data_IF_926456983870
#
_entry.id   IF_926456983870
#
_cell.length_a   1.000
_cell.length_b   1.000
_cell.length_c   1.000
_cell.angle_alpha   90.00
_cell.angle_beta   90.00
_cell.angle_gamma   90.00
#
_symmetry.space_group_name_H-M   'P 1'
#
loop_
_entity.id
_entity.type
_entity.pdbx_description
1 polymer ?
#
# COMPACT_ATOMS: atom_id res chain seq x y z
N UNK A 1 5.19 -65.27 4.57
CA UNK A 1 4.12 -64.13 3.77
C UNK A 1 4.96 -62.92 3.97
N UNK A 2 5.33 -61.94 3.01
CA UNK A 2 6.25 -60.97 3.33
C UNK A 2 4.83 -59.65 3.58
N UNK A 3 4.44 -59.29 4.36
CA UNK A 3 3.90 -58.35 5.08
C UNK A 3 4.44 -57.29 4.21
N UNK A 4 4.12 -56.90 2.92
CA UNK A 4 4.34 -55.62 2.10
C UNK A 4 3.67 -54.38 3.00
N UNK A 5 4.50 -53.55 3.15
CA UNK A 5 3.85 -52.17 3.68
C UNK A 5 3.16 -51.48 2.85
N UNK A 6 1.82 -51.34 3.86
CA UNK A 6 0.57 -50.54 3.15
C UNK A 6 1.48 -49.55 2.23
N UNK A 7 1.18 -49.13 0.66
CA UNK A 7 1.51 -47.91 0.29
C UNK A 7 0.42 -46.99 0.38
N UNK A 8 0.83 -46.12 1.41
CA UNK A 8 -0.06 -44.71 1.97
C UNK A 8 -0.10 -44.21 0.71
N UNK A 9 -1.46 -43.38 0.35
CA UNK A 9 -1.69 -42.65 -0.79
C UNK A 9 -0.71 -41.75 -0.90
N UNK A 10 -0.61 -41.23 -1.87
CA UNK A 10 0.60 -40.30 -2.55
C UNK A 10 0.02 -38.96 -1.83
N UNK A 11 -1.02 -38.30 -1.10
CA UNK A 11 -1.07 -37.37 -0.44
C UNK A 11 -1.16 -37.32 1.18
N UNK A 12 -0.69 -38.79 1.23
CA UNK A 12 -0.76 -39.09 2.94
C UNK A 12 1.09 -39.16 3.34
N UNK A 13 2.19 -39.21 1.57
CA UNK A 13 2.94 -39.07 1.68
C UNK A 13 4.03 -37.95 1.48
N UNK A 14 3.01 -36.74 0.82
CA UNK A 14 3.25 -35.90 0.83
C UNK A 14 3.13 -34.08 1.46
N UNK A 15 3.05 -34.44 2.97
CA UNK A 15 3.16 -33.45 3.92
C UNK A 15 4.57 -33.87 4.80
N UNK A 16 5.41 -33.77 3.51
CA UNK A 16 7.07 -33.18 4.08
C UNK A 16 6.63 -32.04 5.24
N UNK A 17 6.78 -32.91 6.49
CA UNK A 17 6.81 -31.88 7.56
C UNK A 17 7.42 -30.85 7.90
N UNK A 18 7.17 -29.67 7.25
CA UNK A 18 8.05 -28.50 6.76
C UNK A 18 8.96 -28.10 8.58
N UNK A 19 8.20 -28.68 9.39
CA UNK A 19 8.89 -29.00 11.25
C UNK A 19 10.30 -29.79 11.07
N UNK A 20 10.12 -30.75 10.77
CA UNK A 20 11.39 -31.54 10.78
C UNK A 20 12.46 -31.17 10.22
N UNK A 21 12.34 -29.87 9.32
CA UNK A 21 13.78 -29.28 8.87
C UNK A 21 14.39 -28.40 9.96
N UNK A 22 13.44 -28.04 10.94
CA UNK A 22 13.67 -27.22 12.08
C UNK A 22 14.63 -28.01 12.62
N UNK A 23 16.09 -28.22 13.00
CA UNK A 23 16.80 -28.64 13.87
C UNK A 23 17.65 -27.67 14.89
N UNK A 24 17.03 -28.05 16.27
CA UNK A 24 17.60 -26.56 16.95
C UNK A 24 19.11 -27.36 16.93
N UNK A 25 20.24 -26.11 17.95
CA UNK A 25 21.39 -26.42 17.57
C UNK A 25 21.55 -26.53 19.11
N UNK A 26 22.86 -26.89 19.94
CA UNK A 26 23.19 -27.20 21.64
C UNK A 26 22.46 -26.69 22.31
N UNK A 27 22.59 -25.62 22.00
CA UNK A 27 21.63 -24.22 23.00
C UNK A 27 20.23 -24.72 23.05
N UNK A 28 19.98 -25.42 22.55
CA UNK A 28 18.39 -25.62 22.14
C UNK A 28 17.77 -24.26 21.30
N UNK A 29 18.24 -23.76 20.89
CA UNK A 29 17.39 -22.26 19.68
C UNK A 29 17.74 -22.81 18.36
N UNK A 30 16.47 -22.49 17.60
CA UNK A 30 16.42 -23.15 16.30
C UNK A 30 17.77 -22.35 15.54
N UNK A 31 17.83 -23.23 14.52
CA UNK A 31 19.46 -22.86 13.88
C UNK A 31 18.78 -21.81 12.83
N UNK A 32 19.24 -20.47 12.84
CA UNK A 32 18.81 -19.57 11.31
C UNK A 32 19.38 -20.39 10.51
N UNK A 33 18.23 -20.42 9.57
CA UNK A 33 18.54 -20.96 8.18
C UNK A 33 19.27 -20.14 7.61
N UNK A 34 20.22 -21.09 6.64
CA UNK A 34 20.76 -19.57 5.67
C UNK A 34 20.10 -19.41 5.02
N UNK A 35 18.74 -19.32 4.76
CA UNK A 35 17.80 -18.84 3.95
C UNK A 35 17.37 -17.10 4.70
N UNK A 36 17.09 -17.50 6.29
CA UNK A 36 16.28 -16.10 7.30
C UNK A 36 18.11 -15.24 7.08
N UNK A 37 19.36 -15.84 7.25
CA UNK A 37 20.67 -14.66 7.18
C UNK A 37 20.50 -13.74 5.15
N UNK A 38 20.09 -14.53 4.52
CA UNK A 38 20.32 -14.27 3.20
C UNK A 38 18.96 -13.12 2.78
N UNK A 39 18.00 -13.45 3.04
CA UNK A 39 16.89 -12.71 3.64
C UNK A 39 16.74 -11.40 4.47
N UNK A 40 17.44 -11.73 5.40
CA UNK A 40 18.06 -10.35 6.11
C UNK A 40 18.98 -9.44 5.67
N UNK A 41 20.11 -9.83 4.87
CA UNK A 41 21.10 -9.40 3.78
C UNK A 41 20.63 -8.83 2.57
N UNK A 42 19.99 -9.48 2.18
CA UNK A 42 18.83 -8.57 0.90
C UNK A 42 18.18 -7.65 1.24
N UNK A 43 17.18 -7.62 2.64
CA UNK A 43 16.80 -6.49 3.25
C UNK A 43 17.30 -5.60 3.06
N UNK A 44 18.78 -5.02 4.06
CA UNK A 44 19.60 -4.47 4.53
C UNK A 44 20.22 -3.76 3.42
N UNK A 45 20.61 -4.21 2.31
CA UNK A 45 21.06 -3.79 0.35
C UNK A 45 19.75 -2.64 -0.08
N UNK A 46 18.65 -3.12 -0.04
CA UNK A 46 17.35 -2.50 -0.56
C UNK A 46 17.19 -1.18 0.12
N UNK A 47 17.35 -1.31 1.55
CA UNK A 47 17.82 -0.09 2.39
C UNK A 47 18.96 0.83 2.17
N UNK A 48 19.71 0.45 1.84
CA UNK A 48 21.04 1.32 1.54
C UNK A 48 21.30 1.41 -0.47
N UNK A 49 20.09 1.23 -0.92
CA UNK A 49 20.06 1.82 -2.08
C UNK A 49 19.59 3.21 -2.34
N UNK A 50 20.22 4.09 -2.19
CA UNK A 50 19.64 5.55 -2.64
C UNK A 50 19.84 6.04 -3.80
N UNK A 51 18.86 5.77 -4.72
CA UNK A 51 18.96 6.23 -5.83
C UNK A 51 18.86 7.99 -6.12
N UNK A 52 19.25 8.21 -7.97
CA UNK A 52 19.98 9.08 -8.14
C UNK A 52 19.04 10.26 -8.21
N UNK A 53 19.34 11.35 -7.73
CA UNK A 53 18.57 12.71 -6.97
C UNK A 53 18.28 13.56 -7.79
N UNK A 54 17.47 13.72 -8.63
CA UNK A 54 16.54 14.64 -9.07
C UNK A 54 15.45 15.07 -7.80
N UNK A 55 16.22 16.08 -6.98
CA UNK A 55 15.21 16.45 -5.77
C UNK A 55 14.34 17.13 -6.37
N UNK A 56 12.63 16.84 -6.41
CA UNK A 56 11.61 17.92 -6.91
C UNK A 56 11.91 18.36 -4.96
N UNK A 57 12.25 19.75 -4.88
CA UNK A 57 12.48 19.99 -3.72
C UNK A 57 10.94 20.66 -2.89
N UNK A 58 9.93 20.69 -4.13
CA UNK A 58 8.29 21.28 -3.61
C UNK A 58 7.52 20.63 -4.59
N UNK A 59 6.75 19.31 -3.53
CA UNK A 59 6.10 18.23 -3.99
C UNK A 59 4.59 18.29 -3.27
N UNK A 60 3.83 18.32 -4.48
CA UNK A 60 2.20 18.28 -4.02
C UNK A 60 1.76 17.08 -4.39
N UNK A 61 1.55 16.34 -3.03
CA UNK A 61 1.40 15.38 -3.40
C UNK A 61 -0.50 14.70 -2.99
N UNK A 62 -1.33 14.24 -3.75
CA UNK A 62 -2.62 13.65 -3.65
C UNK A 62 -2.25 11.99 -3.53
N UNK A 63 -3.23 11.43 -1.90
CA UNK A 63 -3.39 10.40 -1.52
C UNK A 63 -4.93 9.53 -2.24
N UNK A 64 -4.38 8.89 -3.03
CA UNK A 64 -5.87 8.17 -3.06
C UNK A 64 -5.93 6.77 -2.36
N UNK A 65 -7.08 6.61 -1.52
CA UNK A 65 -7.48 5.77 -0.72
C UNK A 65 -8.86 4.88 -1.08
N UNK A 66 -8.22 3.66 -1.88
CA UNK A 66 -9.54 2.56 -2.11
C UNK A 66 -10.38 2.70 -0.73
N UNK A 67 -11.70 3.02 -0.53
CA UNK A 67 -12.95 2.79 -0.06
C UNK A 67 -13.85 1.67 -0.58
N UNK A 68 -13.43 1.12 -0.90
CA UNK A 68 -14.02 -0.17 -1.77
C UNK A 68 -14.56 -1.19 -1.00
N UNK A 69 -15.83 -2.34 -1.42
CA UNK A 69 -15.93 -3.17 -0.48
C UNK A 69 -14.56 -4.47 -0.22
N UNK A 70 -13.62 -4.07 -0.99
CA UNK A 70 -12.12 -5.10 -0.90
C UNK A 70 -11.60 -4.86 0.54
N UNK A 71 -11.79 -3.99 1.03
CA UNK A 71 -10.88 -3.02 2.39
C UNK A 71 -11.49 -3.60 3.33
N UNK A 72 -12.70 -4.30 3.35
CA UNK A 72 -13.41 -4.38 4.75
C UNK A 72 -12.71 -6.36 4.57
N UNK A 73 -11.99 -6.80 4.01
CA UNK A 73 -11.36 -8.27 4.20
C UNK A 73 -10.07 -7.99 5.20
N UNK A 74 -9.89 -9.54 6.31
CA UNK A 74 -9.49 -9.57 6.80
C UNK A 74 -7.38 -10.28 6.71
N UNK A 75 -7.20 -9.81 5.11
CA UNK A 75 -5.54 -10.24 5.24
C UNK A 75 -4.54 -9.83 5.88
N UNK A 76 -4.95 -8.31 6.62
CA UNK A 76 -4.19 -7.56 7.57
C UNK A 76 -5.22 -7.38 8.38
N UNK A 77 -4.67 -7.08 10.06
CA UNK A 77 -5.71 -6.90 10.86
C UNK A 77 -5.61 -5.72 11.09
N UNK A 78 -6.89 -5.02 11.98
CA UNK A 78 -8.14 -5.95 11.71
C UNK A 78 -8.92 -6.18 10.17
N UNK A 79 -8.91 -5.76 9.51
CA UNK A 79 -9.09 -5.28 8.25
C UNK A 79 -7.97 -4.51 7.27
N UNK A 80 -8.62 -4.70 6.05
CA UNK A 80 -7.09 -3.22 4.85
C UNK A 80 -7.34 -2.07 5.33
N UNK A 81 -8.22 -1.68 5.61
CA UNK A 81 -8.67 -0.47 5.47
C UNK A 81 -8.15 0.16 6.91
N UNK A 82 -8.16 -0.42 8.31
CA UNK A 82 -7.48 0.19 9.28
C UNK A 82 -6.40 -0.01 8.96
N UNK A 83 -5.37 -0.75 8.90
CA UNK A 83 -4.20 -1.47 8.52
C UNK A 83 -3.70 0.02 7.53
N UNK A 84 -4.25 0.30 6.35
CA UNK A 84 -3.62 0.83 5.70
C UNK A 84 -3.88 2.52 6.03
N UNK A 85 -4.86 2.84 6.92
CA UNK A 85 -5.10 4.55 7.58
C UNK A 85 -4.01 4.55 8.51
N UNK A 86 -3.74 3.64 9.41
CA UNK A 86 -2.75 3.61 10.13
C UNK A 86 -1.51 4.16 9.60
N UNK A 87 -0.95 3.05 8.62
CA UNK A 87 0.22 3.34 8.00
C UNK A 87 0.22 4.52 7.21
N UNK A 88 -0.34 4.90 6.87
CA UNK A 88 -0.64 6.31 6.10
C UNK A 88 -1.19 7.54 7.24
N UNK A 89 -1.55 7.48 8.32
CA UNK A 89 -0.96 8.02 9.67
C UNK A 89 0.71 8.46 9.79
N UNK A 90 1.60 7.32 9.75
CA UNK A 90 2.41 7.13 9.90
C UNK A 90 3.29 7.73 8.93
N UNK A 91 2.93 7.59 7.65
CA UNK A 91 3.77 8.57 6.03
C UNK A 91 3.01 9.78 6.18
N UNK A 92 1.59 10.47 6.60
CA UNK A 92 1.69 11.30 6.53
C UNK A 92 3.26 12.45 7.80
N UNK A 93 3.01 11.70 8.96
CA UNK A 93 4.15 12.14 10.34
C UNK A 93 5.94 12.31 9.46
N UNK A 94 6.00 11.30 8.51
CA UNK A 94 7.34 11.00 8.26
C UNK A 94 7.61 11.64 7.35
N UNK A 95 6.53 11.76 5.95
CA UNK A 95 6.33 12.47 5.36
C UNK A 95 6.82 14.19 5.13
N UNK A 96 5.88 14.67 6.23
CA UNK A 96 5.99 16.21 6.58
C UNK A 96 7.98 16.41 7.21
N UNK A 97 7.80 15.16 7.87
CA UNK A 97 9.43 15.43 8.63
C UNK A 97 10.19 15.85 7.53
N UNK A 98 10.29 15.28 6.49
CA UNK A 98 11.67 14.93 5.34
C UNK A 98 11.31 15.68 4.35
N UNK A 99 9.84 16.43 4.53
CA UNK A 99 9.85 17.12 3.40
C UNK A 99 8.34 18.56 3.69
N UNK A 100 9.67 19.38 4.60
CA UNK A 100 8.08 20.40 5.54
C UNK A 100 8.18 20.94 4.15
N UNK A 101 8.25 21.74 3.16
CA UNK A 101 7.74 22.62 2.47
C UNK A 101 6.90 21.87 1.50
N UNK A 102 6.51 20.38 1.70
CA UNK A 102 5.57 20.00 0.78
C UNK A 102 4.26 19.62 0.90
N UNK A 103 2.67 19.40 0.64
CA UNK A 103 1.71 19.69 0.63
C UNK A 103 1.28 18.11 0.47
N UNK A 104 0.22 17.58 0.75
CA UNK A 104 -0.43 16.32 1.11
C UNK A 104 -2.32 17.06 0.78
N UNK A 105 -3.00 16.05 -0.38
CA UNK A 105 -4.03 16.15 -0.10
C UNK A 105 -4.88 14.92 -0.51
N UNK A 106 -5.46 14.44 0.79
CA UNK A 106 -6.26 13.15 0.85
C UNK A 106 -7.53 12.95 -0.27
N UNK A 107 -7.64 11.85 -1.41
CA UNK A 107 -8.85 11.47 -1.56
C UNK A 107 -9.05 10.44 -1.90
N UNK A 108 -10.48 9.64 -1.22
CA UNK A 108 -11.07 8.52 -0.84
C UNK A 108 -12.05 8.18 -2.24
N UNK A 109 -11.68 7.18 -2.50
CA UNK A 109 -12.90 6.52 -3.43
C UNK A 109 -13.38 5.43 -3.61
N UNK A 110 -14.75 5.41 -3.42
CA UNK A 110 -15.90 4.70 -2.73
C UNK A 110 -17.15 5.15 -3.51
N UNK A 111 -17.78 3.68 -4.08
CA UNK A 111 -19.34 3.62 -4.56
C UNK A 111 -18.78 4.31 -5.72
N UNK A 112 -18.20 4.29 -6.88
CA UNK A 112 -17.66 5.06 -8.13
C UNK A 112 -17.83 5.66 -8.39
N UNK A 113 -17.46 6.44 -7.27
CA UNK A 113 -17.20 8.10 -6.89
C UNK A 113 -15.51 8.08 -6.47
N UNK A 114 -15.06 9.49 -6.38
CA UNK A 114 -14.18 9.92 -5.58
C UNK A 114 -14.38 11.25 -4.54
N UNK A 115 -13.79 11.41 -3.67
CA UNK A 115 -13.74 12.55 -2.65
C UNK A 115 -13.09 12.99 -1.31
N UNK A 116 -13.06 13.97 -1.74
CA UNK A 116 -11.84 14.97 -1.17
C UNK A 116 -12.19 15.07 -0.15
N UNK A 117 -11.47 14.03 0.63
CA UNK A 117 -11.38 13.92 2.61
C UNK A 117 -10.44 15.60 2.71
N UNK A 118 -9.69 15.61 2.54
CA UNK A 118 -8.52 16.82 2.59
C UNK A 118 -8.24 17.63 1.90
N UNK A 119 -8.56 18.94 1.80
CA UNK A 119 -7.76 19.64 0.49
C UNK A 119 -5.91 19.86 1.04
N UNK A 120 -5.59 20.33 -0.37
CA UNK A 120 -4.01 20.19 -0.80
C UNK A 120 -3.28 21.40 0.26
N UNK A 121 -2.81 20.77 1.44
CA UNK A 121 -2.40 21.40 2.31
C UNK A 121 -1.01 21.25 3.11
N UNK A 122 -0.36 22.33 3.63
CA UNK A 122 1.24 21.32 4.66
C UNK A 122 0.46 21.02 5.70
N UNK A 123 -0.61 21.30 6.72
CA UNK A 123 -0.65 20.92 8.03
C UNK A 123 -1.28 19.34 8.51
N UNK A 124 -0.22 18.87 8.72
CA UNK A 124 0.13 16.96 8.90
C UNK A 124 -1.18 17.38 10.28
N UNK A 125 -1.57 17.54 10.95
CA UNK A 125 -2.56 17.38 11.97
C UNK A 125 -3.67 17.27 11.58
N UNK A 126 -4.19 18.68 10.66
CA UNK A 126 -5.66 17.86 9.67
C UNK A 126 -5.80 16.69 9.38
N UNK A 127 -4.73 16.48 8.12
CA UNK A 127 -4.56 15.49 7.22
C UNK A 127 -4.78 14.04 8.24
N UNK A 128 -4.26 13.64 9.76
CA UNK A 128 -4.24 12.91 10.85
C UNK A 128 -5.27 12.75 11.09
N UNK A 129 -6.29 13.97 11.25
CA UNK A 129 -7.64 13.80 12.15
C UNK A 129 -8.26 13.27 11.21
N UNK A 130 -8.33 13.94 10.09
CA UNK A 130 -8.85 13.20 8.51
C UNK A 130 -9.29 11.82 8.68
N UNK A 131 -7.50 11.10 8.87
CA UNK A 131 -7.26 9.36 8.70
C UNK A 131 -7.94 8.79 9.81
N UNK A 132 -7.44 9.23 11.08
CA UNK A 132 -8.71 9.09 12.34
C UNK A 132 -9.93 8.76 12.03
N UNK A 133 -10.57 9.88 11.47
CA UNK A 133 -11.89 9.90 11.12
C UNK A 133 -12.69 9.13 10.29
N UNK A 134 -11.38 8.40 8.77
CA UNK A 134 -12.25 7.83 8.18
C UNK A 134 -11.70 6.48 8.43
N UNK A 135 -11.51 5.56 10.13
CA UNK A 135 -11.51 4.52 10.38
C UNK A 135 -12.88 3.77 10.69
N UNK A 136 -14.28 4.64 10.53
CA UNK A 136 -15.43 4.16 10.55
C UNK A 136 -16.19 4.47 9.80
N UNK A 137 -15.44 4.62 8.60
CA UNK A 137 -15.83 4.70 7.07
C UNK A 137 -16.22 3.44 6.51
N UNK A 138 -17.57 3.26 6.26
CA UNK A 138 -18.32 2.17 6.03
C UNK A 138 -17.54 2.05 3.92
N UNK A 139 -17.06 0.61 4.10
CA UNK A 139 -16.14 0.44 2.50
C UNK A 139 -17.56 -0.38 1.80
N UNK A 140 -18.10 0.52 0.93
CA UNK A 140 -18.98 -0.11 -0.22
C UNK A 140 -18.66 0.36 -1.57
N UNK A 141 -19.78 -0.68 -2.45
CA UNK A 141 -19.09 -0.30 -3.65
C UNK A 141 -17.94 -0.99 -4.35
N UNK A 142 -17.40 0.03 -5.18
CA UNK A 142 -16.29 -0.29 -6.02
C UNK A 142 -15.22 1.20 -6.46
N UNK A 143 -14.04 1.09 -6.52
CA UNK A 143 -13.24 2.19 -6.72
C UNK A 143 -13.58 2.77 -8.18
N UNK A 144 -13.34 4.02 -8.41
CA UNK A 144 -13.49 5.01 -9.29
C UNK A 144 -12.09 6.06 -9.44
N UNK A 145 -10.75 5.14 -10.34
CA UNK A 145 -9.80 5.38 -10.62
C UNK A 145 -9.97 6.66 -11.28
N UNK A 146 -10.17 6.95 -12.45
CA UNK A 146 -11.16 8.26 -13.50
C UNK A 146 -11.36 9.00 -12.49
N UNK A 147 -12.46 9.32 -11.67
CA UNK A 147 -12.79 10.32 -10.82
C UNK A 147 -11.64 10.71 -9.93
N UNK A 148 -11.18 9.83 -9.31
CA UNK A 148 -9.98 10.13 -8.56
C UNK A 148 -8.97 11.01 -9.19
N UNK A 149 -8.06 10.50 -10.24
CA UNK A 149 -7.00 11.12 -10.97
C UNK A 149 -8.06 12.38 -11.67
N UNK A 150 -9.09 12.96 -12.02
CA UNK A 150 -9.46 14.10 -12.27
C UNK A 150 -9.59 15.06 -11.53
N UNK A 151 -10.06 14.67 -10.19
CA UNK A 151 -10.10 15.37 -9.21
C UNK A 151 -8.75 15.73 -8.71
N UNK A 152 -7.88 15.20 -8.87
CA UNK A 152 -6.29 15.42 -8.47
C UNK A 152 -5.69 16.37 -9.98
N UNK A 153 -6.27 15.81 -10.44
CA UNK A 153 -5.66 16.59 -11.55
C UNK A 153 -6.11 18.28 -11.71
N UNK A 154 -7.55 18.63 -11.57
CA UNK A 154 -8.47 19.52 -11.56
C UNK A 154 -7.49 20.59 -10.42
N UNK A 155 -7.22 20.11 -9.61
CA UNK A 155 -6.49 20.67 -8.25
C UNK A 155 -4.90 21.27 -8.62
N UNK A 156 -3.98 20.20 -9.08
CA UNK A 156 -2.74 20.12 -9.44
C UNK A 156 -2.57 20.80 -10.70
N UNK A 157 -3.82 20.72 -11.47
CA UNK A 157 -3.15 21.55 -12.75
C UNK A 157 -2.92 23.00 -12.50
N UNK A 158 -3.41 23.79 -11.76
CA UNK A 158 -2.98 25.08 -11.08
C UNK A 158 -1.74 25.53 -10.14
N UNK A 159 -1.03 24.05 -9.95
CA UNK A 159 0.40 24.18 -9.27
C UNK A 159 1.08 24.38 -10.53
N UNK A 160 2.31 25.39 -10.27
CA UNK A 160 3.48 25.75 -10.78
C UNK A 160 3.97 24.92 -11.25
N UNK A 161 4.77 24.99 -12.37
CA UNK A 161 5.20 23.90 -13.67
C UNK A 161 6.75 23.66 -12.74
N UNK A 162 7.58 24.06 -12.27
CA UNK A 162 8.39 23.73 -11.41
C UNK A 162 8.57 23.33 -10.15
N UNK A 163 7.04 22.68 -9.59
CA UNK A 163 6.66 22.23 -8.67
C UNK A 163 6.48 20.40 -8.75
N UNK A 164 6.92 19.59 -8.24
CA UNK A 164 6.59 17.99 -8.76
C UNK A 164 4.72 17.63 -8.10
N UNK A 165 4.24 17.27 -9.26
CA UNK A 165 2.74 16.64 -9.05
C UNK A 165 2.54 15.00 -8.66
N UNK A 166 2.53 14.83 -8.13
CA UNK A 166 2.19 13.39 -7.22
C UNK A 166 1.24 13.23 -6.97
N UNK A 167 0.62 11.75 -7.47
CA UNK A 167 -0.80 11.15 -6.77
C UNK A 167 -0.04 9.62 -6.65
N UNK A 168 -0.47 9.33 -5.55
CA UNK A 168 -0.15 8.11 -4.35
C UNK A 168 -1.09 7.43 -4.49
N UNK A 169 -1.45 6.38 -5.30
CA UNK A 169 -2.97 5.47 -5.08
C UNK A 169 -2.67 3.87 -3.97
N UNK A 170 -3.60 4.03 -3.27
CA UNK A 170 -3.20 3.22 -2.37
C UNK A 170 -4.83 2.29 -2.96
N UNK A 171 -4.67 1.43 -3.19
CA UNK A 171 -5.59 0.38 -4.90
C UNK A 171 -6.18 -0.87 -3.95
N UNK A 172 -7.10 -1.23 -3.21
CA UNK A 172 -7.50 -2.67 -2.87
C UNK A 172 -8.04 -3.80 -3.88
N UNK A 173 -8.78 -3.14 -4.60
CA UNK A 173 -9.91 -3.82 -5.47
C UNK A 173 -8.83 -4.28 -6.51
N UNK A 174 -8.61 -5.48 -7.52
CA UNK A 174 -8.61 -5.77 -8.34
C UNK A 174 -9.30 -5.16 -9.90
N UNK A 175 -10.02 -4.33 -9.29
CA UNK A 175 -10.88 -3.54 -10.87
C UNK A 175 -11.32 -2.46 -10.47
N UNK A 176 -11.74 -1.59 -11.38
CA UNK A 176 -11.74 -0.52 -11.36
C UNK A 176 -13.28 0.20 -11.88
N UNK A 177 -14.39 0.93 -11.42
CA UNK A 177 -15.20 0.96 -12.76
C UNK A 177 -15.29 2.55 -12.69
N UNK A 178 -14.85 2.94 -13.99
CA UNK A 178 -15.14 4.55 -14.32
C UNK A 178 -16.33 4.67 -15.10
N UNK A 179 -16.20 5.92 -15.28
CA UNK A 179 -17.88 6.13 -16.11
C UNK A 179 -17.04 6.78 -17.96
N UNK A 180 -15.68 6.91 -17.81
CA UNK A 180 -14.95 7.00 -19.19
C UNK A 180 -13.80 5.93 -19.29
N UNK A 181 -13.18 6.08 -20.38
CA UNK A 181 -11.99 5.63 -20.66
C UNK A 181 -10.65 6.39 -19.97
N UNK A 182 -9.76 5.41 -19.16
CA UNK A 182 -9.40 6.56 -18.13
C UNK A 182 -7.65 6.32 -18.81
N UNK A 183 -7.55 5.65 -20.07
CA UNK A 183 -6.53 5.57 -20.85
C UNK A 183 -6.35 6.80 -21.78
N UNK A 184 -7.37 7.47 -22.07
CA UNK A 184 -7.39 9.17 -22.34
C UNK A 184 -7.29 10.52 -21.43
N UNK A 185 -6.75 9.70 -20.03
CA UNK A 185 -6.23 10.25 -19.16
C UNK A 185 -4.67 10.23 -18.97
N UNK A 186 -4.41 9.20 -19.23
CA UNK A 186 -2.91 8.79 -19.78
C UNK A 186 -2.34 8.82 -20.83
N UNK A 187 -1.86 9.96 -21.23
CA UNK A 187 -1.71 10.76 -22.59
C UNK A 187 0.06 11.11 -22.12
N UNK A 188 1.28 10.15 -22.73
CA UNK A 188 2.66 10.99 -23.09
C UNK A 188 2.78 12.26 -23.59
N UNK A 189 3.06 12.72 -22.80
CA UNK A 189 3.79 14.55 -24.01
C UNK A 189 4.75 13.57 -24.66
N UNK A 190 4.80 14.04 -25.73
CA UNK A 190 5.90 13.91 -26.78
C UNK A 190 6.70 15.27 -26.64
#
# INVERSE_FOLDING_TARGET
>A
MDDEPERTKRWEGGYERTWEILKEDESGSLKATIEDILFKAKRKRLYEHHGQVRLGMMRHLYVVIDGSRTMEDQDLKPNRLTCTLKLLEYFVEEYFDQNPISQIGLIVTKSKRAEKMTELSGNSKKHVTALKKAVDMNCSGEPSLYNSLNLAMQTLKHMPGHTSREVLVVLSSLTTCDPANIYDLIKVQN
#
